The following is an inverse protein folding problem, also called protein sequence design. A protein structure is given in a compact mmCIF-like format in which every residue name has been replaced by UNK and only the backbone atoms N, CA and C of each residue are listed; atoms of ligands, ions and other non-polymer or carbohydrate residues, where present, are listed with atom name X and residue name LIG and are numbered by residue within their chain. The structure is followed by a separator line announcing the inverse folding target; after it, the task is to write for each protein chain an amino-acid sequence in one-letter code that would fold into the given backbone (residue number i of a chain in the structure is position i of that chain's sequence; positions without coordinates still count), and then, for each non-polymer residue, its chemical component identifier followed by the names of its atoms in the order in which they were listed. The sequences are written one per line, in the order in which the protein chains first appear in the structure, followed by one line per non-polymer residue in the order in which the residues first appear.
data_IF_386473905108
#
_entry.id   IF_386473905108
#
_cell.length_a   1.000
_cell.length_b   1.000
_cell.length_c   1.000
_cell.angle_alpha   90.00
_cell.angle_beta   90.00
_cell.angle_gamma   90.00
#
_symmetry.space_group_name_H-M   'P 1'
#
loop_
_entity.id
_entity.type
_entity.pdbx_description
1 polymer ?
#
# COMPACT_ATOMS: atom_id res chain seq x y z
N UNK A 1 -6.60 -4.84 -8.00
CA UNK A 1 -7.91 -4.31 -7.22
C UNK A 1 -7.16 -2.28 -6.96
N UNK A 2 -6.20 -2.33 -6.06
CA UNK A 2 -5.86 -0.73 -5.42
C UNK A 2 -5.48 0.05 -7.05
N UNK A 3 -4.88 -1.05 -7.58
CA UNK A 3 -4.03 -0.21 -9.01
C UNK A 3 -4.71 0.17 -10.54
N UNK A 4 -6.44 0.01 -9.92
CA UNK A 4 -7.46 -0.31 -10.69
C UNK A 4 -8.57 0.27 -10.27
N UNK A 5 -8.56 0.59 -8.72
CA UNK A 5 -9.55 1.78 -8.19
C UNK A 5 -9.07 3.35 -8.61
N UNK A 6 -10.28 4.03 -9.22
CA UNK A 6 -10.56 4.96 -9.17
C UNK A 6 -9.91 6.35 -8.64
N UNK A 7 -10.38 6.15 -7.47
CA UNK A 7 -10.07 6.85 -5.99
C UNK A 7 -8.10 7.16 -5.64
N UNK A 8 -7.58 5.89 -6.59
CA UNK A 8 -6.24 5.63 -5.80
C UNK A 8 -5.35 6.52 -6.89
N UNK A 9 -4.40 6.96 -6.92
CA UNK A 9 -3.41 8.03 -7.91
C UNK A 9 -2.36 6.98 -8.35
N UNK A 10 -1.55 6.09 -6.96
CA UNK A 10 -0.20 5.21 -7.23
C UNK A 10 -0.60 4.47 -6.55
N UNK A 11 0.03 3.02 -6.99
CA UNK A 11 0.47 2.02 -5.32
C UNK A 11 1.79 1.76 -5.77
N UNK A 12 2.22 2.03 -4.35
CA UNK A 12 3.88 1.64 -4.43
C UNK A 12 4.03 0.20 -3.65
N UNK A 13 4.02 -0.72 -4.43
CA UNK A 13 4.26 -2.29 -4.15
C UNK A 13 5.76 -3.10 -4.95
N UNK A 14 6.36 -3.65 -4.61
CA UNK A 14 7.50 -3.94 -5.28
C UNK A 14 7.05 -5.45 -6.04
N UNK A 15 5.84 -6.23 -6.21
CA UNK A 15 5.20 -7.04 -7.35
C UNK A 15 4.67 -6.94 -8.22
N UNK A 16 4.33 -5.38 -8.46
CA UNK A 16 3.98 -4.99 -9.44
C UNK A 16 4.52 -4.65 -10.44
N UNK A 17 4.39 -5.27 -12.17
CA UNK A 17 5.08 -4.65 -13.01
C UNK A 17 5.86 -3.28 -13.25
N UNK A 18 4.46 -2.50 -12.97
CA UNK A 18 5.13 -1.17 -13.02
C UNK A 18 5.56 -0.16 -11.94
N UNK A 19 6.08 -1.34 -11.09
CA UNK A 19 7.02 -0.65 -9.91
C UNK A 19 8.89 -0.57 -10.26
N UNK A 20 9.26 0.52 -10.37
CA UNK A 20 10.26 1.15 -10.95
C UNK A 20 11.54 0.28 -10.12
N UNK A 21 11.38 -0.57 -9.35
CA UNK A 21 12.59 -0.94 -8.29
C UNK A 21 12.16 -2.64 -9.52
N UNK A 22 10.80 -3.02 -9.90
CA UNK A 22 10.44 -4.34 -9.74
C UNK A 22 11.29 -5.42 -10.40
N UNK A 23 12.18 -5.19 -11.71
CA UNK A 23 13.08 -6.17 -11.49
C UNK A 23 14.42 -6.16 -10.51
N UNK A 24 14.31 -5.59 -10.15
CA UNK A 24 15.44 -5.67 -9.00
C UNK A 24 15.22 -6.41 -7.86
N UNK A 25 13.98 -6.13 -7.38
CA UNK A 25 13.28 -6.68 -6.23
C UNK A 25 12.70 -8.42 -6.66
N UNK A 26 12.67 -8.83 -7.84
CA UNK A 26 12.16 -9.84 -8.40
C UNK A 26 13.55 -10.52 -8.31
N UNK A 27 15.00 -9.96 -8.60
CA UNK A 27 16.23 -10.14 -8.51
C UNK A 27 16.42 -11.21 -7.32
N UNK A 28 16.31 -10.02 -6.06
CA UNK A 28 17.17 -10.32 -4.93
C UNK A 28 16.16 -10.93 -3.56
N UNK A 29 14.37 -10.62 -4.16
CA UNK A 29 13.79 -11.05 -3.26
C UNK A 29 12.85 -12.64 -3.37
N UNK A 30 13.28 -13.72 -2.24
CA UNK A 30 12.11 -14.89 -2.42
C UNK A 30 10.95 -14.51 -2.69
N UNK A 31 10.05 -13.51 -2.14
CA UNK A 31 8.63 -12.89 -2.12
C UNK A 31 8.61 -11.11 -2.32
N UNK A 32 7.72 -10.77 -2.58
CA UNK A 32 7.62 -9.31 -2.25
C UNK A 32 7.03 -8.82 -1.02
N UNK A 33 6.44 -9.40 0.12
CA UNK A 33 5.73 -9.61 1.03
C UNK A 33 4.99 -8.51 1.08
N UNK A 34 4.12 -8.37 2.79
CA UNK A 34 2.86 -7.76 3.13
C UNK A 34 2.81 -5.73 2.43
N UNK A 35 3.83 -5.76 2.57
CA UNK A 35 3.90 -4.19 2.85
C UNK A 35 3.74 -3.52 1.55
N UNK A 36 2.65 -2.28 1.18
CA UNK A 36 2.33 -1.28 0.27
C UNK A 36 2.07 -0.07 0.69
N UNK A 37 2.54 1.07 -0.02
CA UNK A 37 1.68 2.26 0.19
C UNK A 37 0.74 2.73 -1.09
N UNK A 38 0.15 3.37 -1.17
CA UNK A 38 -0.70 4.06 -1.76
C UNK A 38 -1.15 5.50 -1.41
N UNK A 39 -0.89 6.30 -2.68
CA UNK A 39 -1.41 7.31 -3.04
C UNK A 39 -2.85 7.97 -3.35
N UNK A 40 -3.68 8.41 -2.79
CA UNK A 40 -5.13 8.42 -3.13
C UNK A 40 -5.22 9.89 -3.89
N UNK A 41 -6.14 10.07 -4.22
CA UNK A 41 -6.51 11.35 -5.22
C UNK A 41 -7.54 12.26 -4.15
N UNK A 42 -7.04 13.54 -4.17
CA UNK A 42 -7.55 14.43 -2.97
C UNK A 42 -6.93 14.75 -1.97
N UNK A 43 -5.75 14.29 -2.22
CA UNK A 43 -4.24 14.97 -1.03
C UNK A 43 -4.88 14.39 0.51
N UNK A 44 -3.98 15.22 1.19
CA UNK A 44 -3.57 14.80 2.75
C UNK A 44 -5.21 14.73 3.73
N UNK A 45 -6.09 15.07 3.55
CA UNK A 45 -7.53 15.30 4.37
C UNK A 45 -8.02 13.91 3.81
N UNK A 46 -8.49 13.63 2.09
CA UNK A 46 -8.50 12.11 1.68
C UNK A 46 -7.82 11.41 2.16
N UNK A 47 -6.52 10.98 2.26
CA UNK A 47 -5.82 9.82 2.58
C UNK A 47 -5.81 9.71 3.96
N UNK A 48 -6.25 10.53 4.61
CA UNK A 48 -6.41 10.72 6.62
C UNK A 48 -7.86 10.37 6.49
N UNK A 49 -8.50 10.40 5.82
CA UNK A 49 -10.15 10.39 6.07
C UNK A 49 -10.50 8.40 5.10
N UNK A 50 -9.41 8.08 4.59
CA UNK A 50 -9.18 6.56 3.44
C UNK A 50 -8.90 5.73 4.86
N UNK A 51 -7.81 6.28 5.50
CA UNK A 51 -7.43 5.46 7.05
C UNK A 51 -8.06 5.31 7.65
N UNK A 52 -9.09 6.45 8.61
CA UNK A 52 -9.54 6.48 9.73
C UNK A 52 -10.77 5.46 9.34
N UNK A 53 -11.54 5.32 8.03
CA UNK A 53 -12.82 5.25 7.74
C UNK A 53 -12.69 3.02 7.23
N UNK A 54 -11.56 2.73 7.57
CA UNK A 54 -11.42 1.15 7.53
C UNK A 54 -12.12 0.73 9.11
N UNK A 55 -13.21 -0.19 8.43
CA UNK A 55 -12.99 -0.96 9.74
C UNK A 55 -12.53 -2.42 10.09
N UNK A 56 -11.67 -2.97 9.04
CA UNK A 56 -10.34 -4.31 9.29
C UNK A 56 -9.42 -3.95 9.73
N UNK A 57 -8.59 -2.76 8.82
CA UNK A 57 -7.25 -2.34 9.08
C UNK A 57 -7.16 -1.78 11.01
N UNK A 58 -6.65 -1.48 11.68
CA UNK A 58 -6.01 -0.96 12.90
C UNK A 58 -5.20 0.28 11.98
N UNK A 59 -5.38 1.19 13.01
CA UNK A 59 -4.49 2.43 12.84
C UNK A 59 -3.41 2.48 14.51
N UNK A 60 -1.98 1.97 13.16
CA UNK A 60 -0.84 1.72 14.20
C UNK A 60 0.18 2.08 13.50
N UNK A 61 1.47 2.55 14.61
CA UNK A 61 2.44 3.13 14.08
C UNK A 61 3.61 1.87 13.88
N UNK A 62 3.36 0.89 13.74
CA UNK A 62 4.10 -0.72 14.01
C UNK A 62 3.30 -1.55 12.79
N UNK A 63 4.79 -2.23 12.15
CA UNK A 63 3.86 -3.18 11.04
C UNK A 63 4.72 -4.83 11.41
N UNK A 64 4.31 -5.17 10.35
CA UNK A 64 5.04 -6.56 10.42
C UNK A 64 4.24 -8.30 11.28
N UNK A 65 3.31 -7.52 11.79
CA UNK A 65 1.89 -8.57 12.88
C UNK A 65 1.09 -9.43 11.58
N UNK A 66 0.09 -10.17 11.88
CA UNK A 66 -0.59 -10.94 11.32
C UNK A 66 -1.65 -9.81 11.28
N UNK A 67 -2.23 -8.73 11.94
CA UNK A 67 -3.17 -7.63 11.86
C UNK A 67 -2.75 -7.22 10.56
N UNK A 68 -4.31 -6.64 9.78
CA UNK A 68 -3.62 -5.49 8.65
C UNK A 68 -4.02 -4.25 9.65
N UNK A 69 -2.79 -3.24 9.05
CA UNK A 69 -2.59 -2.14 10.09
C UNK A 69 -2.85 -1.51 8.87
N UNK A 70 -2.62 0.01 9.12
CA UNK A 70 -2.42 1.55 7.92
C UNK A 70 -2.16 2.47 8.94
N UNK A 71 -1.56 3.64 8.54
CA UNK A 71 -1.21 4.34 9.10
C UNK A 71 -1.24 5.76 8.21
#
# INVERSE_FOLDING_TARGET
FLADHPGVHTVHYPGLDSHPGHDVARKQMSDFGGMLSVQVNGGEEKAAHVARSTKIFAQATSLGGVESLIE
#
